data_IF_635551311839
#
_entry.id   IF_635551311839
#
_cell.length_a   1.000
_cell.length_b   1.000
_cell.length_c   1.000
_cell.angle_alpha   90.00
_cell.angle_beta   90.00
_cell.angle_gamma   90.00
#
_symmetry.space_group_name_H-M   'P 1'
#
loop_
_entity.id
_entity.type
_entity.pdbx_description
1 polymer ?
#
# COMPACT_ATOMS: atom_id res chain seq x y z
N UNK A 1 16.28 -16.47 18.30
CA UNK A 1 15.36 -17.34 17.86
C UNK A 1 14.35 -16.76 16.82
N UNK A 2 14.42 -17.40 15.66
CA UNK A 2 13.76 -16.62 14.49
C UNK A 2 11.73 -16.71 14.69
N UNK A 3 11.82 -14.89 14.96
CA UNK A 3 10.03 -14.85 15.16
C UNK A 3 9.19 -15.14 14.22
N UNK A 4 8.79 -15.85 13.88
CA UNK A 4 8.05 -16.08 12.83
C UNK A 4 6.79 -15.26 12.31
N UNK A 5 7.14 -14.65 10.66
CA UNK A 5 6.37 -13.99 10.82
C UNK A 5 5.17 -14.43 10.01
N UNK A 6 4.44 -14.29 10.88
CA UNK A 6 2.92 -14.14 10.55
C UNK A 6 2.15 -13.81 9.45
N UNK A 7 2.29 -14.66 8.57
CA UNK A 7 1.73 -15.30 7.51
C UNK A 7 0.06 -14.95 7.32
N UNK A 8 -0.53 -13.70 7.25
CA UNK A 8 -1.75 -14.31 6.86
C UNK A 8 -2.53 -14.12 5.90
N UNK A 9 -3.30 -14.81 5.25
CA UNK A 9 -3.90 -14.83 3.82
C UNK A 9 -4.73 -13.32 4.20
N UNK A 10 -4.19 -12.53 2.88
CA UNK A 10 -5.07 -11.25 2.70
C UNK A 10 -6.71 -11.54 2.59
N UNK A 11 -7.59 -10.83 2.91
CA UNK A 11 -8.98 -10.29 2.35
C UNK A 11 -8.82 -10.44 1.14
N UNK A 12 -9.94 -10.75 0.12
CA UNK A 12 -10.01 -10.69 -1.01
C UNK A 12 -11.59 -9.96 -1.58
N UNK A 13 -11.32 -8.86 -2.08
CA UNK A 13 -13.00 -8.46 -1.96
C UNK A 13 -13.48 -7.66 -3.41
N UNK A 14 -13.95 -8.97 -4.00
CA UNK A 14 -14.39 -9.18 -5.65
C UNK A 14 -15.11 -7.07 -5.93
N UNK A 15 -14.45 -6.70 -6.57
CA UNK A 15 -15.34 -5.52 -7.33
C UNK A 15 -15.79 -5.47 -8.56
N UNK A 16 -17.32 -4.77 -8.03
CA UNK A 16 -18.03 -4.76 -9.65
C UNK A 16 -16.85 -3.87 -10.71
N UNK A 17 -17.35 -4.02 -11.94
CA UNK A 17 -17.14 -2.98 -13.28
C UNK A 17 -17.54 -1.98 -13.01
N UNK A 18 -16.59 -0.76 -13.02
CA UNK A 18 -17.34 1.04 -12.96
C UNK A 18 -17.23 1.32 -14.26
N UNK A 19 -17.97 2.76 -14.66
CA UNK A 19 -17.65 3.15 -15.90
C UNK A 19 -16.60 4.01 -15.79
N UNK A 20 -15.70 4.32 -14.82
CA UNK A 20 -14.22 4.86 -14.69
C UNK A 20 -13.27 3.66 -14.73
N UNK A 21 -13.44 2.50 -14.11
CA UNK A 21 -12.53 1.26 -14.09
C UNK A 21 -13.85 0.03 -14.82
N UNK A 22 -13.71 0.56 -15.88
CA UNK A 22 -14.41 -0.78 -16.96
C UNK A 22 -13.70 -2.30 -17.16
N UNK A 23 -12.44 -2.37 -17.09
CA UNK A 23 -11.31 -2.96 -17.39
C UNK A 23 -10.88 -4.21 -16.01
N UNK A 24 -11.33 -3.99 -14.80
CA UNK A 24 -11.12 -4.08 -13.61
C UNK A 24 -11.35 -5.65 -13.41
N UNK A 25 -10.66 -6.86 -13.59
CA UNK A 25 -11.59 -8.29 -12.50
C UNK A 25 -10.70 -8.49 -11.71
N UNK A 26 -9.66 -7.72 -11.03
CA UNK A 26 -9.19 -8.03 -9.80
C UNK A 26 -9.95 -8.21 -8.56
N UNK A 27 -9.54 -8.75 -7.38
CA UNK A 27 -10.18 -8.27 -6.21
C UNK A 27 -9.26 -7.35 -5.31
N UNK A 28 -9.52 -5.95 -4.91
CA UNK A 28 -9.10 -5.83 -3.58
C UNK A 28 -8.51 -6.45 -2.55
N UNK A 29 -7.30 -6.88 -2.07
CA UNK A 29 -6.44 -7.10 -1.37
C UNK A 29 -6.46 -6.24 -0.33
N UNK A 30 -6.51 -6.88 1.34
CA UNK A 30 -6.51 -6.14 2.35
C UNK A 30 -5.45 -7.04 3.35
N UNK A 31 -4.38 -6.70 3.83
CA UNK A 31 -3.37 -6.94 4.50
C UNK A 31 -3.42 -6.26 5.62
N UNK A 32 -3.91 -6.60 6.43
CA UNK A 32 -4.25 -6.60 8.18
C UNK A 32 -2.96 -6.75 9.01
N UNK A 33 -2.26 -5.37 9.31
CA UNK A 33 -1.49 -5.66 10.56
C UNK A 33 0.22 -5.82 10.17
N UNK A 34 0.32 -5.88 8.72
CA UNK A 34 1.42 -6.00 7.98
C UNK A 34 2.81 -4.72 8.20
N UNK A 35 1.97 -3.80 8.64
CA UNK A 35 3.28 -2.81 9.02
C UNK A 35 3.38 -2.36 10.18
N UNK A 36 3.86 -2.99 11.24
CA UNK A 36 4.08 -3.01 12.33
C UNK A 36 5.30 -2.78 13.08
N UNK A 37 6.50 -1.62 13.35
CA UNK A 37 5.58 -1.06 14.45
C UNK A 37 4.95 0.04 13.29
N UNK A 38 3.79 0.77 12.85
CA UNK A 38 3.27 1.36 12.04
C UNK A 38 4.03 3.06 12.52
N UNK A 39 5.13 3.35 11.91
CA UNK A 39 5.99 4.57 11.58
C UNK A 39 7.08 4.11 10.27
N UNK A 40 7.10 5.43 9.84
CA UNK A 40 7.44 6.04 8.38
C UNK A 40 8.83 4.89 7.73
N UNK A 41 9.51 4.63 9.26
CA UNK A 41 10.89 4.17 9.07
C UNK A 41 10.75 2.73 9.11
N UNK A 42 9.83 1.72 9.76
CA UNK A 42 9.93 0.95 9.85
C UNK A 42 9.39 0.50 8.49
N UNK A 43 7.87 0.92 8.12
CA UNK A 43 7.38 0.66 6.81
C UNK A 43 8.06 0.47 5.77
N UNK A 44 9.43 1.84 5.67
CA UNK A 44 10.28 2.03 4.50
C UNK A 44 10.99 0.99 4.51
N UNK A 45 11.39 0.44 5.37
CA UNK A 45 12.09 -0.91 5.67
C UNK A 45 11.75 -2.14 5.47
N UNK A 46 10.64 -2.41 5.95
CA UNK A 46 9.77 -3.56 5.31
C UNK A 46 9.45 -3.30 3.89
N UNK A 47 9.11 -2.69 3.29
CA UNK A 47 9.08 -2.15 1.76
C UNK A 47 9.91 -2.59 1.02
N UNK A 48 10.95 -1.74 1.33
CA UNK A 48 12.36 -1.85 0.58
C UNK A 48 12.91 -3.43 0.71
N UNK A 49 13.27 -4.21 1.68
CA UNK A 49 13.21 -5.62 1.78
C UNK A 49 12.38 -6.24 0.97
N UNK A 50 11.28 -6.19 0.79
CA UNK A 50 10.55 -6.97 -0.56
C UNK A 50 10.63 -6.36 -2.07
N UNK A 51 11.75 -5.17 -2.23
CA UNK A 51 12.18 -4.83 -3.42
C UNK A 51 11.12 -3.57 -4.20
N UNK A 52 10.55 -2.98 -3.06
CA UNK A 52 9.90 -1.57 -3.32
C UNK A 52 10.83 -0.09 -3.38
N UNK A 53 10.88 0.54 -3.91
CA UNK A 53 11.93 2.03 -3.66
C UNK A 53 11.24 2.77 -2.93
N UNK A 54 11.73 3.33 -1.97
CA UNK A 54 11.34 4.53 -1.39
C UNK A 54 11.63 5.60 -2.02
N UNK A 55 11.08 6.67 -3.11
CA UNK A 55 10.96 7.90 -3.33
C UNK A 55 11.16 9.10 -2.78
N UNK A 56 10.11 8.95 -1.57
CA UNK A 56 9.75 10.35 -0.81
C UNK A 56 8.63 10.15 -0.08
N UNK A 57 8.27 11.14 0.51
CA UNK A 57 6.70 10.90 1.36
C UNK A 57 6.20 12.22 1.55
N UNK A 58 5.35 12.21 0.87
CA UNK A 58 4.25 13.23 0.89
C UNK A 58 3.24 13.15 1.61
N UNK A 59 2.09 14.26 1.50
CA UNK A 59 0.99 14.47 2.13
C UNK A 59 0.21 14.49 0.90
N UNK A 60 -1.47 13.91 1.62
CA UNK A 60 -2.77 13.67 0.68
C UNK A 60 -3.24 14.85 -0.46
N UNK A 61 -2.93 13.64 -1.16
CA UNK A 61 -3.51 14.53 -2.40
C UNK A 61 -4.82 13.82 -2.83
N UNK A 62 -5.56 15.00 -2.58
CA UNK A 62 -6.93 14.84 -2.91
C UNK A 62 -7.81 14.50 -4.16
N UNK A 63 -6.56 14.90 -5.05
CA UNK A 63 -7.25 15.05 -6.13
C UNK A 63 -6.92 13.52 -7.47
N UNK A 64 -8.39 13.12 -7.72
CA UNK A 64 -8.62 11.54 -8.75
C UNK A 64 -7.07 12.03 -9.52
N UNK A 65 -6.61 10.90 -9.95
CA UNK A 65 -5.54 10.76 -10.86
C UNK A 65 -5.41 9.35 -11.54
N UNK A 66 -4.62 9.27 -12.30
CA UNK A 66 -4.38 7.75 -12.51
C UNK A 66 -2.93 7.63 -13.64
N UNK A 67 -2.63 6.68 -13.08
CA UNK A 67 -0.50 6.36 -13.69
C UNK A 67 -1.03 5.45 -14.18
N UNK A 68 -0.80 5.00 -15.55
CA UNK A 68 -0.68 4.26 -16.62
C UNK A 68 0.45 2.76 -16.43
N UNK A 69 1.57 3.86 -15.59
CA UNK A 69 2.37 2.65 -15.41
C UNK A 69 3.11 2.27 -14.28
N UNK A 70 2.07 3.07 -13.31
CA UNK A 70 2.80 3.12 -11.98
C UNK A 70 1.88 2.27 -10.55
N UNK A 71 2.20 1.63 -10.08
CA UNK A 71 1.06 1.25 -8.60
C UNK A 71 1.88 1.81 -7.79
N UNK A 72 0.89 2.67 -6.89
CA UNK A 72 1.06 3.37 -5.42
C UNK A 72 0.73 3.00 -4.51
N UNK A 73 1.57 2.91 -3.31
CA UNK A 73 0.64 2.12 -2.06
C UNK A 73 0.59 3.25 -1.20
N UNK A 74 -0.07 3.06 -0.64
CA UNK A 74 -0.37 3.85 0.47
C UNK A 74 -0.52 3.34 2.05
N UNK A 75 0.13 4.21 3.08
CA UNK A 75 0.15 3.87 4.51
C UNK A 75 0.07 4.60 5.26
N UNK A 76 -1.13 4.03 6.02
CA UNK A 76 -1.79 5.58 6.83
C UNK A 76 -1.25 5.10 8.29
N UNK A 77 -0.51 5.97 9.05
CA UNK A 77 -0.20 6.23 10.39
C UNK A 77 -1.35 6.36 11.46
N UNK A 78 -1.09 5.96 12.22
CA UNK A 78 -2.50 7.18 13.26
C UNK A 78 -1.51 8.09 14.30
N UNK A 79 -0.02 8.34 14.00
CA UNK A 79 0.03 9.26 14.65
C UNK A 79 0.42 10.28 14.02
N UNK A 80 0.63 10.83 12.57
CA UNK A 80 0.61 11.26 11.52
C UNK A 80 -0.76 11.44 10.48
N UNK A 81 -1.14 12.95 10.43
CA UNK A 81 -2.83 12.65 9.68
C UNK A 81 -2.18 11.52 8.53
N UNK A 82 -1.50 11.48 7.58
CA UNK A 82 -1.16 10.75 6.22
C UNK A 82 0.11 11.13 5.97
N UNK A 83 0.63 9.79 5.65
CA UNK A 83 1.49 9.45 5.33
C UNK A 83 1.98 9.05 3.63
N UNK A 84 2.46 8.84 2.92
CA UNK A 84 2.56 8.99 1.14
C UNK A 84 4.07 8.24 1.58
N UNK A 85 3.94 6.61 0.66
CA UNK A 85 4.80 6.23 0.31
C UNK A 85 4.13 5.54 -0.82
N UNK A 86 4.68 6.96 -2.11
CA UNK A 86 4.76 6.51 -3.43
C UNK A 86 6.17 5.39 -3.96
N UNK A 87 5.80 4.02 -4.42
CA UNK A 87 6.50 3.42 -4.92
C UNK A 87 6.34 3.42 -6.15
N UNK A 88 6.99 3.25 -7.17
CA UNK A 88 7.33 3.13 -8.40
C UNK A 88 7.56 1.93 -9.08
N UNK A 89 6.67 1.30 -10.17
CA UNK A 89 7.80 0.31 -10.63
C UNK A 89 7.22 0.83 -12.24
#
# INVERSE_FOLDING_TARGET
>A
MSSYEKVTQPEAYPLKRTTHCPNNDLPVLIYRNVLQPLNEESASEILQRHGWEKKGTWGTISLKHFHPNTHECYGKSISSAETFISINL
#
